data_IF_605074152155
#
_entry.id   IF_605074152155
#
_cell.length_a   1.000
_cell.length_b   1.000
_cell.length_c   1.000
_cell.angle_alpha   90.00
_cell.angle_beta   90.00
_cell.angle_gamma   90.00
#
_symmetry.space_group_name_H-M   'P 1'
#
loop_
_entity.id
_entity.type
_entity.pdbx_description
1 polymer ?
#
# COMPACT_ATOMS: atom_id res chain seq x y z
N UNK A 1 15.06 -6.53 53.84
CA UNK A 1 15.77 -7.10 52.60
C UNK A 1 14.27 -6.48 51.66
N UNK A 2 14.14 -5.48 50.80
CA UNK A 2 12.91 -5.21 49.90
C UNK A 2 13.14 -5.89 48.88
N UNK A 3 12.05 -6.46 48.67
CA UNK A 3 12.04 -6.65 46.88
C UNK A 3 11.72 -5.64 46.17
N UNK A 4 12.14 -5.05 45.17
CA UNK A 4 11.61 -4.23 44.26
C UNK A 4 11.56 -5.01 42.77
N UNK A 5 10.41 -5.77 42.59
CA UNK A 5 9.81 -6.68 41.45
C UNK A 5 9.78 -5.37 40.68
N UNK A 6 10.35 -5.30 38.92
CA UNK A 6 10.37 -4.56 37.72
C UNK A 6 9.01 -4.92 37.47
N UNK A 7 8.53 -3.86 37.38
CA UNK A 7 6.89 -3.65 36.55
C UNK A 7 7.74 -3.50 35.37
N UNK A 8 7.52 -5.15 34.62
CA UNK A 8 7.61 -4.98 32.90
C UNK A 8 6.19 -3.92 32.72
N UNK A 9 6.75 -3.06 32.33
CA UNK A 9 6.14 -2.09 31.26
C UNK A 9 6.07 -2.81 30.51
N UNK A 10 4.70 -3.29 29.82
CA UNK A 10 4.38 -3.83 28.64
C UNK A 10 4.19 -2.67 28.08
N UNK A 11 5.18 -1.82 26.99
CA UNK A 11 4.77 -0.97 25.91
C UNK A 11 4.22 -1.55 25.34
N UNK A 12 2.97 -1.16 24.89
CA UNK A 12 2.09 -1.38 24.24
C UNK A 12 2.88 -0.88 23.04
N UNK A 13 3.29 -1.40 22.02
CA UNK A 13 3.80 -0.78 20.62
C UNK A 13 2.36 -0.05 20.54
N UNK A 14 2.36 1.24 20.41
CA UNK A 14 1.50 2.39 19.57
C UNK A 14 1.39 1.65 18.13
N UNK A 15 0.71 0.80 17.95
CA UNK A 15 0.51 0.15 16.34
C UNK A 15 0.08 1.50 15.51
N UNK A 16 0.87 1.78 14.95
CA UNK A 16 0.61 3.17 14.04
C UNK A 16 -0.01 2.37 13.26
N UNK A 17 -1.24 3.39 13.73
CA UNK A 17 -2.57 3.12 13.44
C UNK A 17 -2.50 3.17 11.79
N UNK A 18 -3.10 1.50 10.98
CA UNK A 18 -2.93 1.46 10.03
C UNK A 18 -3.80 2.07 8.43
N UNK A 19 -4.40 3.56 9.17
CA UNK A 19 -5.54 4.14 8.91
C UNK A 19 -4.59 5.52 7.73
N UNK A 20 -3.19 5.49 7.50
CA UNK A 20 -3.30 6.72 6.96
C UNK A 20 -2.67 7.07 5.37
N UNK A 21 -3.00 5.81 4.55
CA UNK A 21 -2.70 5.59 3.85
C UNK A 21 -3.45 4.84 2.83
N UNK A 22 -3.69 4.96 1.18
CA UNK A 22 -4.63 4.46 0.52
C UNK A 22 -3.96 4.94 -1.16
N UNK A 23 -3.89 3.63 -1.78
CA UNK A 23 -3.41 3.90 -3.25
C UNK A 23 -4.95 4.51 -4.03
N UNK A 24 -5.12 5.08 -5.05
CA UNK A 24 -5.54 5.68 -5.89
C UNK A 24 -5.65 5.43 -7.47
N UNK A 25 -6.04 4.35 -8.13
CA UNK A 25 -6.29 4.39 -9.28
C UNK A 25 -6.55 5.49 -10.54
N UNK A 26 -6.45 5.94 -11.47
CA UNK A 26 -6.40 6.93 -12.21
C UNK A 26 -6.52 6.16 -13.83
N UNK A 27 -7.22 6.86 -14.66
CA UNK A 27 -7.40 5.93 -15.60
C UNK A 27 -6.31 6.41 -16.89
N UNK A 28 -5.87 7.99 -16.66
CA UNK A 28 -4.94 7.99 -16.90
C UNK A 28 -3.23 7.94 -16.81
N UNK A 29 -2.42 8.02 -17.33
CA UNK A 29 -1.01 7.88 -16.92
C UNK A 29 -0.16 8.65 -16.18
N UNK A 30 -0.92 10.05 -15.71
CA UNK A 30 -0.52 11.28 -15.12
C UNK A 30 -1.14 11.22 -13.44
N UNK A 31 -1.87 10.53 -13.13
CA UNK A 31 -2.75 10.47 -12.48
C UNK A 31 -4.01 11.82 -11.91
N UNK A 32 -4.09 12.44 -13.55
CA UNK A 32 -4.78 13.37 -13.52
C UNK A 32 -6.86 12.44 -14.12
N UNK A 33 -7.71 13.56 -13.54
CA UNK A 33 -9.28 12.86 -14.28
C UNK A 33 -9.59 12.13 -12.28
N UNK A 34 -10.83 11.49 -12.81
CA UNK A 34 -11.81 11.22 -12.02
C UNK A 34 -11.16 9.42 -11.07
N UNK A 35 -11.00 9.52 -10.30
CA UNK A 35 -10.17 8.50 -9.64
C UNK A 35 -10.75 7.31 -9.01
N UNK A 36 -10.88 6.18 -8.68
CA UNK A 36 -11.26 4.93 -8.17
C UNK A 36 -10.27 4.59 -7.07
N UNK A 37 -10.34 5.25 -6.18
CA UNK A 37 -9.76 4.48 -4.91
C UNK A 37 -9.86 3.34 -4.51
N UNK A 38 -8.54 3.05 -4.46
CA UNK A 38 -7.48 1.34 -4.11
C UNK A 38 -7.31 1.73 -2.44
N UNK A 39 -8.15 1.40 -1.93
CA UNK A 39 -7.91 0.90 -0.22
C UNK A 39 -6.77 0.21 -0.34
N UNK A 40 -5.36 0.51 -0.04
CA UNK A 40 -4.37 -0.62 0.72
C UNK A 40 -3.87 -0.22 1.70
N UNK A 41 -4.37 -1.49 2.88
CA UNK A 41 -4.01 -0.93 4.51
C UNK A 41 -2.09 -1.19 4.35
N UNK A 42 -1.80 -0.73 5.69
CA UNK A 42 0.06 -0.98 5.67
C UNK A 42 0.15 -2.30 6.92
N UNK A 43 -1.12 -2.75 6.54
CA UNK A 43 -0.67 -4.11 7.44
C UNK A 43 -0.05 -5.78 7.01
N UNK A 44 0.12 -5.29 5.70
CA UNK A 44 0.99 -5.68 4.76
C UNK A 44 0.49 -6.81 4.20
N UNK A 45 -1.32 -6.70 4.48
CA UNK A 45 -1.94 -7.18 3.28
C UNK A 45 -2.38 -7.32 2.11
N UNK A 46 -2.15 -8.47 1.42
CA UNK A 46 -2.32 -8.84 0.09
C UNK A 46 -4.15 -8.41 -0.19
N UNK A 47 -4.20 -7.29 -0.64
CA UNK A 47 -5.69 -6.79 -1.51
C UNK A 47 -5.50 -7.59 -2.89
N UNK A 48 -7.28 -8.23 -3.08
CA UNK A 48 -7.05 -8.57 -4.41
C UNK A 48 -8.08 -7.28 -5.41
N UNK A 49 -6.90 -6.63 -5.85
CA UNK A 49 -7.93 -5.42 -6.53
C UNK A 49 -6.94 -5.20 -7.82
N UNK A 50 -7.83 -5.85 -8.70
CA UNK A 50 -6.91 -5.97 -10.02
C UNK A 50 -7.58 -4.46 -10.56
N UNK A 51 -6.51 -3.66 -11.51
CA UNK A 51 -6.54 -2.97 -12.01
C UNK A 51 -6.27 -2.66 -13.55
N UNK A 52 -6.89 -2.27 -14.37
CA UNK A 52 -6.07 -1.76 -15.46
C UNK A 52 -4.63 -1.86 -15.82
N UNK A 53 -3.92 -1.70 -16.87
CA UNK A 53 -2.64 -1.44 -17.05
C UNK A 53 -2.17 -0.23 -17.61
N UNK A 54 -2.94 -0.01 -18.33
CA UNK A 54 -3.32 1.70 -18.88
C UNK A 54 -3.49 3.15 -18.35
N UNK A 55 -3.69 2.86 -17.07
CA UNK A 55 -3.29 4.23 -15.70
C UNK A 55 -2.58 4.44 -15.14
N UNK A 56 -2.51 4.92 -13.94
CA UNK A 56 -1.45 5.26 -13.02
C UNK A 56 -2.21 4.99 -11.99
N UNK A 57 -1.36 5.23 -10.63
CA UNK A 57 -1.25 4.85 -9.44
C UNK A 57 -0.43 5.95 -8.51
N UNK A 58 -1.40 6.38 -7.60
CA UNK A 58 -0.92 7.48 -6.66
C UNK A 58 -1.34 6.77 -5.68
N UNK A 59 -0.23 7.10 -4.39
CA UNK A 59 -0.09 6.52 -3.32
C UNK A 59 -0.42 7.90 -2.29
N UNK A 60 -1.45 8.43 -1.75
CA UNK A 60 -1.76 8.93 -0.71
C UNK A 60 -1.19 8.62 0.94
N UNK A 61 -0.17 9.40 1.08
CA UNK A 61 -0.17 9.07 2.46
C UNK A 61 2.07 9.21 2.22
N UNK A 62 2.31 10.00 3.23
CA UNK A 62 4.00 10.44 2.90
C UNK A 62 5.53 9.27 2.97
N UNK A 63 5.03 8.17 3.76
CA UNK A 63 5.66 7.17 4.41
C UNK A 63 4.99 5.77 3.72
N UNK A 64 4.02 5.68 3.05
CA UNK A 64 3.72 4.19 2.46
C UNK A 64 4.78 3.88 0.97
N UNK A 65 4.78 2.65 1.18
CA UNK A 65 5.10 1.59 -0.14
C UNK A 65 4.16 0.76 -0.37
N UNK A 66 4.10 0.56 -2.00
CA UNK A 66 3.48 -0.44 -2.68
C UNK A 66 3.85 -1.09 -3.77
N UNK A 67 3.64 -2.51 -3.90
CA UNK A 67 4.13 -3.55 -4.34
C UNK A 67 2.31 -3.27 -5.93
N UNK A 68 2.27 -3.42 -6.75
CA UNK A 68 1.51 -4.31 -7.48
C UNK A 68 2.01 -5.22 -8.15
N UNK A 69 1.17 -6.40 -8.16
CA UNK A 69 1.61 -7.74 -8.69
C UNK A 69 0.51 -8.31 -9.78
N UNK A 70 1.40 -9.17 -11.03
CA UNK A 70 0.66 -9.57 -11.77
C UNK A 70 -0.71 -10.81 -11.40
N UNK A 71 -0.43 -11.27 -10.36
CA UNK A 71 -1.36 -12.31 -9.96
C UNK A 71 -1.79 -11.92 -8.70
N UNK A 72 -3.21 -12.64 -8.33
CA UNK A 72 -4.10 -12.52 -7.37
C UNK A 72 -3.24 -12.65 -5.98
N UNK A 73 -3.51 -12.66 -5.03
CA UNK A 73 -2.96 -13.08 -3.84
C UNK A 73 -1.55 -12.68 -3.37
N UNK A 74 -1.05 -11.39 -4.45
CA UNK A 74 0.34 -11.15 -4.26
C UNK A 74 1.34 -12.53 -4.75
N UNK A 75 1.08 -12.64 -5.97
CA UNK A 75 2.09 -13.86 -6.46
C UNK A 75 2.20 -13.57 -7.99
N UNK A 76 2.94 -13.92 -8.58
CA UNK A 76 3.85 -13.85 -9.93
C UNK A 76 4.71 -12.76 -9.87
N UNK A 77 4.72 -11.22 -10.69
CA UNK A 77 5.74 -10.39 -10.93
C UNK A 77 5.26 -9.60 -10.07
N UNK A 78 6.45 -8.59 -9.27
CA UNK A 78 5.74 -7.34 -9.12
C UNK A 78 6.22 -6.22 -10.81
N UNK A 79 5.24 -5.70 -11.00
CA UNK A 79 5.12 -5.02 -12.03
C UNK A 79 5.21 -3.36 -11.99
N UNK A 80 5.01 -2.51 -10.27
CA UNK A 80 4.95 -1.39 -10.37
C UNK A 80 5.67 -1.44 -8.73
N UNK A 81 6.36 -0.38 -8.52
CA UNK A 81 6.67 0.12 -6.70
C UNK A 81 6.34 1.27 -6.48
N UNK A 82 5.60 1.83 -5.91
CA UNK A 82 5.34 3.33 -5.35
C UNK A 82 5.36 3.42 -4.30
N UNK A 83 6.02 5.08 -4.11
CA UNK A 83 6.53 5.15 -2.24
C UNK A 83 6.33 7.03 -2.36
N UNK A 84 5.42 6.88 -0.97
CA UNK A 84 5.16 8.79 -1.19
C UNK A 84 4.14 8.98 -1.62
N UNK A 85 3.89 10.29 -1.71
CA UNK A 85 2.45 10.95 -3.01
C UNK A 85 3.19 10.85 -4.27
N UNK A 86 3.43 9.99 -4.37
CA UNK A 86 4.13 9.78 -5.85
C UNK A 86 3.10 9.83 -7.04
N UNK A 87 2.42 9.97 -7.86
CA UNK A 87 2.24 9.39 -9.17
C UNK A 87 3.03 8.19 -9.99
N UNK A 88 2.59 6.92 -10.47
CA UNK A 88 3.33 6.36 -10.98
C UNK A 88 2.74 5.72 -12.16
N UNK A 89 3.29 5.56 -13.13
CA UNK A 89 2.35 4.89 -14.33
C UNK A 89 2.84 3.47 -14.55
N UNK A 90 1.49 2.64 -14.79
CA UNK A 90 1.04 0.94 -15.05
C UNK A 90 1.95 0.52 -16.21
N UNK A 91 2.20 1.46 -17.05
CA UNK A 91 2.68 0.98 -18.28
C UNK A 91 2.38 0.03 -19.27
N UNK A 92 0.73 -0.04 -19.06
CA UNK A 92 0.27 -0.97 -19.95
C UNK A 92 0.18 -2.48 -19.37
N UNK A 93 0.66 -2.77 -18.46
CA UNK A 93 0.65 -3.90 -17.21
C UNK A 93 -0.04 -3.77 -16.55
N UNK A 94 -1.41 -4.82 -16.58
CA UNK A 94 -2.18 -5.18 -15.68
C UNK A 94 -1.67 -5.18 -14.00
N UNK A 95 -2.42 -5.35 -13.12
CA UNK A 95 -2.33 -5.18 -12.09
C UNK A 95 -3.46 -5.87 -11.55
N UNK A 96 -3.21 -7.46 -10.46
CA UNK A 96 -4.16 -8.30 -10.00
C UNK A 96 -4.68 -8.13 -8.64
N UNK A 97 -2.90 -7.76 -7.61
CA UNK A 97 -3.29 -7.46 -6.08
C UNK A 97 -1.79 -6.60 -6.10
N UNK A 98 -2.18 -6.19 -4.73
CA UNK A 98 -1.44 -4.94 -3.97
C UNK A 98 -1.18 -5.19 -2.66
N UNK A 99 0.18 -5.22 -2.26
CA UNK A 99 0.47 -5.36 -0.69
C UNK A 99 1.30 -4.04 -0.39
N UNK A 100 1.85 -3.78 0.85
CA UNK A 100 2.78 -2.63 1.25
C UNK A 100 3.98 -3.85 1.08
N UNK A 101 5.14 -2.75 0.66
CA UNK A 101 6.54 -2.97 0.88
C UNK A 101 7.38 -2.20 1.76
#
# INVERSE_FOLDING_TARGET
MRFSLPVLALTAAASVSAADFYGVYFPTSDCSGNSDGVNIYHDGTCNNKAVSGSGSIQLIGASASIAGWTGADCTGSIVIRASGNTCAALTGTAVASWSTV
#
